data_IF_526758995298
#
_entry.id   IF_526758995298
#
_cell.length_a   1.000
_cell.length_b   1.000
_cell.length_c   1.000
_cell.angle_alpha   90.00
_cell.angle_beta   90.00
_cell.angle_gamma   90.00
#
_symmetry.space_group_name_H-M   'P 1'
#
loop_
_entity.id
_entity.type
_entity.pdbx_description
1 polymer ?
#
# COMPACT_ATOMS: atom_id res chain seq x y z
N UNK A 1 40.25 2.04 41.30
CA UNK A 1 38.77 2.60 41.04
C UNK A 1 38.59 2.74 39.28
N UNK A 2 37.54 1.75 39.51
CA UNK A 2 36.85 1.97 38.06
C UNK A 2 36.62 3.25 37.75
N UNK A 3 36.87 3.52 36.41
CA UNK A 3 36.05 5.08 35.85
C UNK A 3 34.55 5.01 35.98
N UNK A 4 34.15 6.50 35.87
CA UNK A 4 32.40 6.20 35.80
C UNK A 4 32.57 5.83 33.75
N UNK A 5 33.79 6.00 33.27
CA UNK A 5 32.80 6.05 32.00
C UNK A 5 33.68 4.19 31.33
N UNK A 6 34.25 3.42 32.55
CA UNK A 6 34.66 2.06 31.90
C UNK A 6 33.70 1.00 32.59
N UNK A 7 32.91 1.97 33.10
CA UNK A 7 31.30 1.35 33.83
C UNK A 7 30.17 0.93 32.40
N UNK A 8 30.10 2.57 32.29
CA UNK A 8 29.03 2.96 31.21
C UNK A 8 29.59 1.95 29.37
N UNK A 9 31.13 2.13 29.39
CA UNK A 9 31.30 1.38 28.09
C UNK A 9 31.26 -0.35 28.34
N UNK A 10 31.30 -0.66 29.71
CA UNK A 10 30.95 -2.22 29.96
C UNK A 10 29.46 -2.43 29.97
N UNK A 11 28.69 -1.71 30.44
CA UNK A 11 27.25 -2.17 30.33
C UNK A 11 26.49 -1.58 28.86
N UNK A 12 27.48 -1.08 28.02
CA UNK A 12 26.80 -0.82 26.78
C UNK A 12 27.30 -2.50 26.09
N UNK A 13 28.52 -2.55 26.33
CA UNK A 13 28.85 -4.29 25.46
C UNK A 13 28.39 -4.91 26.07
N UNK A 14 27.13 -5.10 27.22
CA UNK A 14 26.49 -5.80 27.73
C UNK A 14 24.73 -6.10 26.76
N UNK A 15 24.26 -4.70 26.71
CA UNK A 15 23.22 -4.38 25.77
C UNK A 15 23.35 -4.45 24.56
N UNK A 16 25.02 -4.34 23.39
CA UNK A 16 24.75 -5.26 22.47
C UNK A 16 24.51 -5.91 21.97
N UNK A 17 24.62 -7.36 21.92
CA UNK A 17 23.86 -8.31 21.95
C UNK A 17 22.38 -8.35 21.79
N UNK A 18 21.52 -7.68 23.08
CA UNK A 18 20.25 -7.95 22.52
C UNK A 18 19.57 -6.65 21.85
N UNK A 19 20.25 -5.52 21.49
CA UNK A 19 20.14 -4.42 20.32
C UNK A 19 20.32 -5.41 19.10
N UNK A 20 21.07 -5.93 18.97
CA UNK A 20 21.26 -7.27 17.77
C UNK A 20 20.16 -7.97 17.45
N UNK A 21 19.69 -8.66 18.49
CA UNK A 21 18.64 -9.95 18.27
C UNK A 21 17.31 -9.16 18.28
N UNK A 22 17.11 -7.70 18.97
CA UNK A 22 15.86 -7.12 18.74
C UNK A 22 15.86 -6.49 17.41
N UNK A 23 17.32 -6.36 16.73
CA UNK A 23 17.02 -6.22 15.12
C UNK A 23 16.72 -7.22 14.08
N UNK A 24 17.75 -8.30 14.34
CA UNK A 24 17.20 -9.59 13.70
C UNK A 24 15.45 -9.90 14.05
N UNK A 25 15.23 -10.09 15.00
CA UNK A 25 13.62 -10.36 15.08
C UNK A 25 12.89 -9.15 14.27
N UNK A 26 13.43 -7.80 14.20
CA UNK A 26 12.47 -6.76 13.63
C UNK A 26 12.66 -7.00 12.12
N UNK A 27 13.74 -7.61 11.79
CA UNK A 27 13.79 -7.57 10.39
C UNK A 27 13.11 -8.76 9.78
N UNK A 28 13.18 -9.57 10.15
CA UNK A 28 12.39 -11.41 10.34
C UNK A 28 10.79 -11.02 9.88
N UNK A 29 10.29 -10.05 11.49
CA UNK A 29 8.97 -9.84 10.70
C UNK A 29 8.62 -8.89 9.84
N UNK A 30 9.18 -7.79 9.53
CA UNK A 30 8.75 -7.51 8.27
C UNK A 30 9.24 -8.14 7.20
N UNK A 31 10.05 -8.85 7.23
CA UNK A 31 9.94 -10.55 5.89
C UNK A 31 8.65 -10.98 5.63
N UNK A 32 8.31 -11.54 6.77
CA UNK A 32 6.91 -11.87 7.06
C UNK A 32 5.82 -11.19 6.39
N UNK A 33 5.87 -10.14 7.04
CA UNK A 33 4.78 -8.80 6.83
C UNK A 33 4.79 -8.67 5.11
N UNK A 34 5.81 -8.52 4.44
CA UNK A 34 5.97 -8.40 3.28
C UNK A 34 5.83 -9.51 2.87
N UNK A 35 6.12 -10.50 2.69
CA UNK A 35 5.41 -11.95 2.25
C UNK A 35 3.78 -11.66 2.02
N UNK A 36 3.34 -11.70 3.71
CA UNK A 36 1.71 -11.60 3.83
C UNK A 36 0.89 -10.74 2.65
N UNK A 37 1.81 -9.63 2.86
CA UNK A 37 0.88 -7.93 1.73
C UNK A 37 1.18 -8.75 1.00
N UNK A 38 2.18 -9.59 0.08
CA UNK A 38 2.31 -10.24 -1.73
C UNK A 38 1.69 -11.11 -2.05
N UNK A 39 1.08 -11.48 -1.01
CA UNK A 39 0.17 -12.54 -1.37
C UNK A 39 -1.19 -11.93 -1.25
N UNK A 40 -1.60 -11.23 -0.19
CA UNK A 40 -2.97 -10.41 -0.77
C UNK A 40 -3.05 -9.81 -1.47
N UNK A 41 -1.93 -8.99 -1.72
CA UNK A 41 -1.81 -8.10 -3.06
C UNK A 41 -2.45 -9.23 -4.32
N UNK A 42 -1.96 -10.34 -4.37
CA UNK A 42 -1.84 -11.56 -5.69
C UNK A 42 -3.31 -11.45 -5.56
N UNK A 43 -4.33 -11.31 -4.67
CA UNK A 43 -5.41 -12.20 -4.13
C UNK A 43 -6.19 -10.86 -5.13
N UNK A 44 -5.84 -9.88 -4.62
CA UNK A 44 -6.65 -8.73 -5.01
C UNK A 44 -6.48 -8.37 -6.52
N UNK A 45 -5.50 -8.49 -7.02
CA UNK A 45 -5.21 -8.29 -7.93
C UNK A 45 -6.30 -8.87 -9.09
N UNK A 46 -6.53 -10.57 -8.91
CA UNK A 46 -7.36 -11.21 -9.69
C UNK A 46 -8.75 -10.76 -9.58
N UNK A 47 -9.43 -10.44 -8.16
CA UNK A 47 -10.54 -9.41 -8.22
C UNK A 47 -10.50 -8.58 -9.00
N UNK A 48 -9.66 -7.25 -9.14
CA UNK A 48 -9.67 -6.18 -9.98
C UNK A 48 -9.52 -6.73 -11.43
N UNK A 49 -8.78 -7.59 -11.69
CA UNK A 49 -8.68 -8.20 -13.86
C UNK A 49 -9.93 -8.72 -13.71
N UNK A 50 -11.09 -9.70 -13.38
CA UNK A 50 -12.29 -9.92 -13.65
C UNK A 50 -13.54 -8.53 -13.91
N UNK A 51 -13.56 -7.37 -12.96
CA UNK A 51 -13.99 -6.90 -13.16
C UNK A 51 -13.75 -5.66 -14.54
N UNK A 52 -13.21 -5.33 -14.80
CA UNK A 52 -12.55 -4.81 -15.54
C UNK A 52 -12.85 -5.04 -17.11
N UNK A 53 -13.42 -6.36 -17.56
CA UNK A 53 -14.14 -6.52 -18.92
C UNK A 53 -14.88 -5.49 -19.65
N UNK A 54 -16.00 -5.07 -18.91
CA UNK A 54 -17.24 -4.29 -19.24
C UNK A 54 -17.23 -2.71 -19.05
N UNK A 55 -16.05 -1.52 -18.50
CA UNK A 55 -16.74 -0.51 -18.87
C UNK A 55 -15.02 0.42 -18.99
N UNK A 56 -14.14 0.45 -20.19
CA UNK A 56 -12.74 0.68 -19.85
C UNK A 56 -12.84 2.26 -21.19
N UNK A 57 -12.54 3.17 -20.54
CA UNK A 57 -12.11 4.13 -21.46
C UNK A 57 -10.20 3.76 -21.41
N UNK A 58 -9.90 3.31 -22.67
CA UNK A 58 -8.48 2.78 -22.24
C UNK A 58 -7.41 3.19 -22.18
N UNK A 59 -7.61 4.74 -21.28
CA UNK A 59 -6.55 6.02 -21.35
C UNK A 59 -6.15 5.97 -19.78
N UNK A 60 -6.76 5.44 -18.64
CA UNK A 60 -6.39 5.24 -17.50
C UNK A 60 -6.12 4.04 -16.75
N UNK A 61 -5.12 4.08 -15.84
CA UNK A 61 -4.53 2.72 -15.20
C UNK A 61 -5.27 2.40 -14.05
N UNK A 62 -5.80 1.46 -13.75
CA UNK A 62 -6.65 1.16 -12.78
C UNK A 62 -5.71 1.41 -11.43
N UNK A 63 -5.55 1.64 -10.27
CA UNK A 63 -5.37 1.36 -9.24
C UNK A 63 -6.47 1.84 -7.67
N UNK A 64 -5.45 1.37 -6.90
CA UNK A 64 -6.22 1.47 -5.75
C UNK A 64 -5.21 1.83 -4.79
N UNK A 65 -6.78 2.85 -3.81
CA UNK A 65 -5.65 3.76 -2.91
C UNK A 65 -5.48 3.07 -1.63
N UNK A 66 -4.64 2.43 -1.08
CA UNK A 66 -4.41 1.62 0.12
C UNK A 66 -3.69 2.48 1.19
N UNK A 67 -3.23 3.75 0.89
CA UNK A 67 -3.28 4.44 2.10
C UNK A 67 -2.43 5.51 1.61
N UNK A 68 -2.75 6.92 2.30
CA UNK A 68 -2.69 8.06 2.37
C UNK A 68 -2.27 8.91 3.62
N UNK A 69 -1.00 9.21 3.92
CA UNK A 69 -0.88 10.32 5.12
C UNK A 69 -0.38 11.81 4.17
N UNK A 70 -1.40 12.56 4.93
CA UNK A 70 -1.04 14.47 4.37
C UNK A 70 -0.95 14.72 5.66
N UNK A 71 -0.77 16.30 5.93
CA UNK A 71 -0.39 17.01 6.40
C UNK A 71 -0.81 17.90 5.42
N UNK A 72 -1.90 19.00 6.53
CA UNK A 72 -2.02 20.22 5.78
C UNK A 72 -1.85 21.46 6.64
N UNK A 73 -1.31 22.74 6.00
CA UNK A 73 -1.10 23.74 6.68
C UNK A 73 -1.77 25.04 6.33
N UNK A 74 -2.50 26.13 6.63
CA UNK A 74 -3.43 27.01 6.30
C UNK A 74 -2.21 28.15 6.49
N UNK A 75 -1.47 28.54 5.41
CA UNK A 75 -0.64 29.59 6.06
C UNK A 75 -1.77 31.27 5.75
N UNK A 76 -2.99 31.25 5.38
CA UNK A 76 -3.86 32.58 4.97
C UNK A 76 -5.08 32.32 4.70
N UNK A 77 -6.39 33.20 4.74
CA UNK A 77 -7.47 33.06 4.85
C UNK A 77 -7.91 31.96 3.46
N UNK A 78 -6.70 32.31 2.15
CA UNK A 78 -6.61 31.58 1.04
C UNK A 78 -5.67 31.33 0.43
N UNK A 79 -4.85 31.02 1.31
CA UNK A 79 -3.64 30.30 1.29
C UNK A 79 -3.06 29.29 2.14
N UNK A 80 -2.62 28.03 1.99
CA UNK A 80 -1.94 26.88 2.23
C UNK A 80 -1.11 26.26 1.67
N UNK A 81 -0.86 25.11 2.29
CA UNK A 81 0.00 23.80 1.79
C UNK A 81 -0.38 22.58 2.10
N UNK A 82 -0.75 21.76 0.91
CA UNK A 82 -0.57 20.15 1.54
C UNK A 82 0.58 19.44 1.15
N UNK A 83 0.94 18.62 1.72
CA UNK A 83 1.75 17.92 1.87
C UNK A 83 1.78 15.84 1.78
N UNK A 84 1.74 15.06 0.95
CA UNK A 84 1.14 14.30 1.41
C UNK A 84 2.13 12.75 0.53
N UNK A 85 2.05 11.90 1.11
CA UNK A 85 2.38 10.40 0.89
C UNK A 85 1.63 9.28 0.69
N UNK A 86 1.39 9.27 -0.14
CA UNK A 86 0.05 8.06 -0.76
C UNK A 86 1.05 6.93 -1.01
N UNK A 87 0.29 5.89 -0.87
CA UNK A 87 0.27 4.17 -1.40
C UNK A 87 -0.38 3.36 -2.37
N UNK A 88 -0.30 3.73 -3.30
CA UNK A 88 -1.28 3.14 -4.30
C UNK A 88 -1.11 1.56 -4.64
N UNK A 89 -1.56 0.78 -5.20
CA UNK A 89 -1.70 -0.15 -6.13
C UNK A 89 -2.47 -0.18 -7.06
N UNK A 90 -1.17 -0.63 -8.24
CA UNK A 90 -1.58 -0.68 -9.88
C UNK A 90 -1.80 -2.16 -10.23
N UNK A 91 -3.13 -1.99 -11.21
CA UNK A 91 -3.41 -2.83 -12.20
C UNK A 91 -2.26 -4.16 -12.69
N UNK A 92 -0.90 -3.31 -12.65
CA UNK A 92 0.52 -4.16 -13.21
C UNK A 92 1.02 -5.00 -11.57
N UNK A 93 0.57 -4.94 -10.83
CA UNK A 93 0.74 -5.68 -9.80
C UNK A 93 2.00 -4.45 -8.61
N UNK A 94 1.94 -3.34 -8.93
CA UNK A 94 3.06 -2.72 -8.51
C UNK A 94 2.35 -1.74 -7.53
N UNK A 95 3.14 -1.67 -6.30
CA UNK A 95 3.05 -0.76 -5.41
C UNK A 95 4.00 0.70 -5.76
N UNK A 96 3.24 1.73 -5.81
CA UNK A 96 3.84 3.24 -6.05
C UNK A 96 3.71 3.48 -4.99
N UNK A 97 4.42 4.56 -4.32
CA UNK A 97 4.33 5.54 -3.44
C UNK A 97 4.50 6.84 -4.12
N UNK A 98 3.06 7.86 -4.07
CA UNK A 98 3.22 9.04 -4.25
C UNK A 98 3.44 9.87 -3.48
N UNK A 99 4.58 10.82 -3.64
CA UNK A 99 4.92 12.16 -2.89
C UNK A 99 4.16 13.39 -3.62
N UNK A 100 3.25 13.65 -3.45
CA UNK A 100 2.94 15.42 -3.52
C UNK A 100 3.05 16.77 -2.57
N UNK A 101 3.19 17.92 -2.91
CA UNK A 101 3.22 18.94 -2.16
C UNK A 101 2.66 19.74 -3.57
N UNK A 102 1.78 20.04 -2.50
CA UNK A 102 0.56 21.51 -3.45
C UNK A 102 0.44 22.19 -2.35
N UNK A 103 1.27 23.75 -2.90
CA UNK A 103 0.63 24.72 -2.63
C UNK A 103 -0.52 25.55 -2.83
N UNK A 104 -1.41 26.31 -2.47
CA UNK A 104 -1.97 27.20 -3.27
C UNK A 104 -2.23 28.55 -2.68
N UNK A 105 -3.15 29.61 -3.20
CA UNK A 105 -3.24 31.08 -3.09
C UNK A 105 -1.87 31.80 -3.92
N UNK A 106 -1.34 32.97 -3.70
CA UNK A 106 -0.04 33.66 -4.55
C UNK A 106 0.59 32.81 -4.88
N UNK A 107 1.11 32.44 -6.11
CA UNK A 107 2.04 31.20 -6.14
C UNK A 107 1.51 29.82 -5.85
N UNK A 108 0.79 29.18 -6.75
CA UNK A 108 0.36 28.29 -6.54
C UNK A 108 1.24 27.21 -7.52
N UNK A 109 1.58 26.12 -6.68
CA UNK A 109 2.32 24.92 -7.31
C UNK A 109 2.39 23.67 -7.16
N UNK A 110 2.46 22.78 -7.80
CA UNK A 110 2.37 20.95 -7.49
C UNK A 110 4.03 20.46 -7.84
N UNK A 111 4.34 19.68 -7.06
CA UNK A 111 5.62 19.10 -7.59
C UNK A 111 4.95 17.21 -6.57
N UNK A 112 5.49 16.53 -7.68
CA UNK A 112 4.93 15.28 -7.62
C UNK A 112 6.06 14.29 -7.96
N UNK A 113 6.32 12.99 -7.04
CA UNK A 113 7.27 11.97 -7.19
C UNK A 113 6.47 10.68 -7.10
N UNK A 114 7.35 9.96 -7.84
CA UNK A 114 6.43 8.86 -8.02
C UNK A 114 7.72 7.51 -7.65
N UNK A 115 7.85 6.36 -6.42
CA UNK A 115 8.28 5.56 -6.16
C UNK A 115 8.23 4.03 -6.60
N UNK A 116 8.36 3.12 -7.42
CA UNK A 116 7.94 1.46 -6.74
C UNK A 116 8.26 0.96 -5.75
N UNK A 117 7.80 0.41 -5.02
CA UNK A 117 8.20 -0.25 -4.21
C UNK A 117 8.08 -1.39 -4.16
N UNK A 118 8.94 -2.15 -2.93
CA UNK A 118 8.19 -3.59 -3.01
C UNK A 118 7.57 -3.51 -1.64
N UNK A 119 6.87 -4.61 -1.43
CA UNK A 119 5.74 -5.13 -0.09
C UNK A 119 6.80 -4.82 1.36
N UNK A 120 8.09 -5.48 1.34
CA UNK A 120 8.36 -4.76 2.76
C UNK A 120 8.68 -3.55 3.17
N UNK A 121 9.23 -2.87 1.40
CA UNK A 121 9.71 -1.26 2.01
C UNK A 121 8.12 -0.82 2.16
N UNK A 122 7.31 -1.18 1.54
CA UNK A 122 5.71 -0.35 1.54
C UNK A 122 5.19 -0.82 3.24
N UNK A 123 5.53 -1.57 3.69
CA UNK A 123 5.00 -2.32 4.81
C UNK A 123 5.56 -1.32 6.06
N UNK A 124 7.17 -1.67 5.65
CA UNK A 124 7.85 -0.35 6.74
C UNK A 124 7.88 1.35 6.85
N UNK A 125 6.94 1.93 5.20
CA UNK A 125 6.99 2.73 5.32
C UNK A 125 5.30 3.11 6.02
N UNK A 126 4.49 2.21 5.87
CA UNK A 126 2.84 2.33 5.92
C UNK A 126 2.69 1.75 7.14
N UNK A 127 2.88 0.42 7.09
CA UNK A 127 2.44 -0.45 8.11
C UNK A 127 1.32 -1.41 7.47
N UNK A 128 1.32 -2.72 7.96
CA UNK A 128 0.72 -3.87 7.41
C UNK A 128 -1.06 -3.28 7.86
N UNK A 129 -1.42 -2.93 9.06
CA UNK A 129 -2.44 -2.62 9.10
C UNK A 129 -2.99 -1.34 9.09
N UNK A 130 -2.25 -0.48 8.57
CA UNK A 130 -3.01 0.38 7.65
C UNK A 130 -3.01 0.27 6.36
N UNK A 131 -2.11 -0.88 5.46
CA UNK A 131 -2.43 -0.64 4.23
C UNK A 131 -3.92 -1.87 3.73
N UNK A 132 -3.76 -2.95 5.01
CA UNK A 132 -5.27 -3.58 4.90
C UNK A 132 -6.47 -3.15 5.01
N UNK A 133 -6.59 -2.14 6.60
CA UNK A 133 -7.62 -1.12 6.49
C UNK A 133 -8.02 -0.59 4.95
N UNK A 134 -7.27 0.62 4.47
CA UNK A 134 -7.70 1.13 3.41
C UNK A 134 -7.53 0.11 1.96
N UNK A 135 -6.86 -0.82 2.14
CA UNK A 135 -7.37 -2.31 0.58
C UNK A 135 -9.41 -2.77 1.46
N UNK A 136 -9.34 -2.88 2.62
CA UNK A 136 -11.06 -3.17 2.67
C UNK A 136 -11.58 -2.05 2.96
N UNK A 137 -11.38 -0.72 2.73
CA UNK A 137 -12.67 -0.14 2.75
C UNK A 137 -12.27 0.43 1.28
N UNK A 138 -11.04 0.54 -0.05
CA UNK A 138 -11.40 0.22 -1.45
C UNK A 138 -11.91 -0.69 -1.72
N UNK A 139 -12.21 -2.45 -1.15
CA UNK A 139 -12.64 -3.25 -1.80
C UNK A 139 -14.15 -2.85 -1.71
N UNK A 140 -14.83 -2.77 -0.13
CA UNK A 140 -15.82 -2.21 0.27
C UNK A 140 -16.61 -0.99 -0.45
N UNK A 141 -15.72 -0.41 -0.72
CA UNK A 141 -16.90 0.70 -1.69
C UNK A 141 -16.38 0.30 -3.55
N UNK A 142 -15.54 0.03 -4.19
CA UNK A 142 -15.41 -0.17 -5.18
C UNK A 142 -16.05 -1.71 -5.85
N UNK A 143 -16.05 -2.78 -4.71
CA UNK A 143 -16.68 -4.29 -5.09
C UNK A 143 -17.51 -4.27 -4.04
N UNK A 144 -18.64 -3.72 -4.31
CA UNK A 144 -20.04 -4.78 -3.49
C UNK A 144 -20.76 -6.13 -3.63
N UNK A 145 -19.82 -6.80 -2.94
CA UNK A 145 -19.61 -8.44 -2.78
C UNK A 145 -20.70 -8.83 -3.50
N UNK A 146 -21.97 -8.45 -3.60
CA UNK A 146 -23.06 -9.16 -3.47
C UNK A 146 -23.14 -9.11 -5.22
N UNK A 147 -23.10 -7.98 -6.01
CA UNK A 147 -23.20 -7.69 -7.02
C UNK A 147 -21.95 -8.30 -8.14
N UNK A 148 -20.86 -8.74 -7.60
CA UNK A 148 -19.80 -9.86 -7.90
C UNK A 148 -20.03 -10.78 -8.29
N UNK A 149 -20.27 -11.48 -7.40
CA UNK A 149 -20.55 -13.13 -7.11
C UNK A 149 -21.79 -13.37 -8.27
N UNK A 150 -22.52 -13.04 -8.45
CA UNK A 150 -23.73 -13.42 -9.43
C UNK A 150 -22.73 -13.16 -11.00
N UNK A 151 -22.43 -11.98 -11.16
CA UNK A 151 -21.62 -11.16 -12.33
C UNK A 151 -20.98 -12.59 -12.63
N UNK A 152 -19.84 -13.07 -11.72
CA UNK A 152 -18.44 -13.83 -11.63
C UNK A 152 -19.32 -15.68 -12.18
N UNK A 153 -20.50 -15.92 -11.34
CA UNK A 153 -21.73 -17.43 -11.91
C UNK A 153 -21.96 -16.89 -13.13
N UNK A 154 -22.69 -16.39 -13.46
CA UNK A 154 -22.78 -15.79 -14.88
C UNK A 154 -22.07 -16.14 -16.02
N UNK A 155 -20.53 -15.41 -15.72
CA UNK A 155 -19.61 -15.96 -16.41
C UNK A 155 -19.18 -17.22 -16.74
N UNK A 156 -18.91 -17.92 -15.03
CA UNK A 156 -18.62 -19.52 -15.19
C UNK A 156 -19.50 -20.20 -15.80
N UNK A 157 -21.08 -19.76 -15.79
CA UNK A 157 -21.70 -20.57 -16.77
C UNK A 157 -21.79 -20.41 -18.69
N UNK A 158 -21.61 -19.36 -18.62
CA UNK A 158 -21.29 -18.95 -19.99
C UNK A 158 -20.24 -20.09 -20.32
N UNK A 159 -18.86 -20.11 -19.77
CA UNK A 159 -17.86 -20.58 -20.38
C UNK A 159 -17.82 -22.04 -19.84
N UNK A 160 -18.52 -22.38 -19.18
CA UNK A 160 -19.44 -23.77 -18.62
C UNK A 160 -20.14 -24.16 -20.48
N UNK A 161 -21.84 -23.81 -20.30
CA UNK A 161 -22.16 -23.84 -22.20
C UNK A 161 -21.02 -23.97 -23.03
N UNK A 162 -19.94 -23.10 -23.60
CA UNK A 162 -18.88 -22.99 -24.53
C UNK A 162 -18.37 -24.42 -24.36
N UNK A 163 -17.86 -24.70 -23.12
CA UNK A 163 -16.90 -26.01 -23.35
C UNK A 163 -17.76 -27.80 -23.77
N UNK A 164 -19.40 -27.06 -22.74
CA UNK A 164 -20.35 -28.46 -23.30
C UNK A 164 -20.48 -28.54 -24.72
N UNK A 165 -21.07 -27.02 -25.42
CA UNK A 165 -20.91 -27.34 -27.12
C UNK A 165 -19.79 -27.49 -27.36
N UNK A 166 -18.62 -27.90 -27.64
CA UNK A 166 -17.29 -27.88 -28.22
C UNK A 166 -16.98 -29.68 -27.95
N UNK A 167 -18.13 -30.42 -26.85
CA UNK A 167 -17.74 -31.88 -26.71
C UNK A 167 -19.08 -32.49 -27.69
#
# INVERSE_FOLDING_TARGET
MPSPLSDLAATLADLEPAAAMAEAARLALLQKEGQALQEILRRVWRLMTLQDAKNRESCYRHEIALQEICERAQKGEQSGQRVCTRLVFCDDQKLIRRFEVEQWGSCAFQIQDEQELTCEMAVKAFGLDAICRGLEEELKASYPMKANLAGCQERLLAVTRLLEGLG
#
